data_IF_540309920160
#
_entry.id   IF_540309920160
#
_cell.length_a   1.000
_cell.length_b   1.000
_cell.length_c   1.000
_cell.angle_alpha   90.00
_cell.angle_beta   90.00
_cell.angle_gamma   90.00
#
_symmetry.space_group_name_H-M   'P 1'
#
loop_
_entity.id
_entity.type
_entity.pdbx_description
1 polymer ?
#
# COMPACT_ATOMS: atom_id res chain seq x y z
N UNK A 1 85.55 -15.75 17.78
CA UNK A 1 85.63 -14.92 16.78
C UNK A 1 84.47 -14.49 16.24
N UNK A 2 84.35 -13.64 15.30
CA UNK A 2 83.25 -12.82 15.04
C UNK A 2 82.89 -13.02 13.47
N UNK A 3 81.81 -13.14 13.13
CA UNK A 3 81.77 -13.74 11.43
C UNK A 3 80.44 -12.79 11.40
N UNK A 4 81.28 -11.48 11.13
CA UNK A 4 80.07 -10.33 10.53
C UNK A 4 79.98 -10.57 8.86
N UNK A 5 78.72 -10.12 8.73
CA UNK A 5 78.47 -9.84 7.42
C UNK A 5 78.74 -11.26 6.28
N UNK A 6 77.20 -11.50 5.74
CA UNK A 6 77.06 -11.29 4.47
C UNK A 6 75.63 -10.43 4.08
N UNK A 7 75.80 -9.58 3.22
CA UNK A 7 74.13 -8.88 2.65
C UNK A 7 73.57 -9.94 2.06
N UNK A 8 72.75 -9.98 1.92
CA UNK A 8 71.68 -10.35 0.74
C UNK A 8 69.88 -9.45 1.41
N UNK A 9 70.25 -8.68 1.10
CA UNK A 9 68.94 -7.55 0.75
C UNK A 9 68.31 -7.92 -0.15
N UNK A 10 67.10 -8.80 -0.34
CA UNK A 10 65.82 -8.63 -0.99
C UNK A 10 65.38 -8.23 -0.87
N UNK A 11 64.65 -7.35 -2.22
CA UNK A 11 64.06 -5.94 -2.25
C UNK A 11 62.74 -6.80 -1.92
N UNK A 12 62.25 -6.34 -1.00
CA UNK A 12 60.54 -6.30 -0.30
C UNK A 12 60.17 -5.42 -1.60
N UNK A 13 59.56 -5.99 -2.56
CA UNK A 13 58.57 -5.16 -3.45
C UNK A 13 57.36 -5.08 -2.56
N UNK A 14 57.52 -3.98 -1.86
CA UNK A 14 56.14 -3.48 -0.90
C UNK A 14 55.37 -3.80 -2.08
N UNK A 15 54.36 -4.48 -2.33
CA UNK A 15 53.01 -4.47 -2.71
C UNK A 15 52.08 -3.39 -2.23
N UNK A 16 52.43 -2.09 -3.01
CA UNK A 16 51.76 -0.95 -2.36
C UNK A 16 50.29 -2.28 -2.65
N UNK A 17 49.27 -2.64 -1.42
CA UNK A 17 47.76 -2.72 -1.33
C UNK A 17 47.46 -0.75 -1.36
N UNK A 18 47.54 -0.63 -2.62
CA UNK A 18 46.49 0.44 -3.15
C UNK A 18 45.47 0.57 -2.56
N UNK A 19 44.83 1.10 -1.13
CA UNK A 19 43.73 1.29 -0.79
C UNK A 19 43.09 2.34 -1.74
N UNK A 20 42.49 1.83 -2.72
CA UNK A 20 41.93 2.79 -4.01
C UNK A 20 40.70 3.63 -2.65
N UNK A 21 41.29 4.98 -2.96
CA UNK A 21 40.56 5.99 -2.54
C UNK A 21 39.04 6.42 -3.12
N UNK A 22 38.71 5.25 -4.28
CA UNK A 22 37.63 5.52 -4.71
C UNK A 22 36.69 4.94 -4.26
N UNK A 23 35.03 5.98 -4.67
CA UNK A 23 34.42 5.37 -3.81
C UNK A 23 33.68 4.08 -3.79
N UNK A 24 33.76 3.24 -2.72
CA UNK A 24 33.09 1.93 -3.07
C UNK A 24 31.85 1.69 -3.73
N UNK A 25 31.38 1.76 -4.91
CA UNK A 25 30.17 1.72 -5.40
C UNK A 25 29.44 0.94 -4.68
N UNK A 26 28.11 1.70 -3.81
CA UNK A 26 27.14 0.98 -2.79
C UNK A 26 26.31 -0.05 -4.18
N UNK A 27 27.10 -1.05 -3.88
CA UNK A 27 25.59 -2.35 -4.63
C UNK A 27 24.45 -1.61 -4.51
N UNK A 28 23.47 -1.97 -5.41
CA UNK A 28 21.90 -1.23 -5.28
C UNK A 28 21.67 -2.22 -4.56
N UNK A 29 21.37 -1.86 -3.36
CA UNK A 29 20.01 -2.60 -2.01
C UNK A 29 19.04 -3.01 -3.06
N UNK A 30 18.71 -4.32 -2.63
CA UNK A 30 17.90 -5.18 -2.96
C UNK A 30 15.98 -4.50 -2.60
N UNK A 31 15.60 -4.25 -3.53
CA UNK A 31 14.62 -3.49 -3.41
C UNK A 31 13.67 -4.30 -2.33
N UNK A 32 13.02 -3.49 -1.07
CA UNK A 32 12.12 -4.39 0.13
C UNK A 32 11.39 -5.25 -0.41
N UNK A 33 10.87 -6.29 -0.27
CA UNK A 33 9.78 -7.37 -0.56
C UNK A 33 8.19 -6.42 -0.43
N UNK A 34 7.53 -7.01 -1.89
CA UNK A 34 6.17 -6.12 -1.33
C UNK A 34 5.26 -7.13 -1.70
N UNK A 35 4.59 -6.80 -0.85
CA UNK A 35 3.18 -8.24 -0.82
C UNK A 35 2.16 -7.60 -2.01
N UNK A 36 1.46 -8.82 -2.67
CA UNK A 36 0.77 -8.87 -3.55
C UNK A 36 -0.84 -8.44 -2.73
N UNK A 37 -1.61 -7.34 -2.71
CA UNK A 37 -2.88 -7.65 -2.11
C UNK A 37 -3.96 -6.89 -3.08
N UNK A 38 -5.14 -7.05 -2.14
CA UNK A 38 -6.17 -6.69 -3.17
C UNK A 38 -6.98 -4.59 -2.51
N UNK A 39 -6.61 -3.96 -3.56
CA UNK A 39 -7.32 -2.75 -3.09
C UNK A 39 -8.24 -2.49 -3.84
N UNK A 40 -9.79 -2.35 -2.67
CA UNK A 40 -11.29 -1.73 -3.45
C UNK A 40 -11.16 -0.48 -3.00
N UNK A 41 -11.50 0.21 -4.12
CA UNK A 41 -12.04 1.36 -4.10
C UNK A 41 -13.58 2.19 -4.41
N UNK A 42 -14.46 1.73 -3.14
CA UNK A 42 -15.59 1.92 -3.39
C UNK A 42 -15.95 3.65 -3.93
N UNK A 43 -15.34 4.61 -4.41
CA UNK A 43 -15.72 5.75 -5.19
C UNK A 43 -15.66 5.65 -6.21
N UNK A 44 -14.52 4.64 -6.82
CA UNK A 44 -14.30 4.70 -8.29
C UNK A 44 -14.84 2.74 -8.73
N UNK A 45 -15.47 1.89 -7.66
CA UNK A 45 -15.96 0.98 -7.64
C UNK A 45 -15.62 -0.19 -8.58
N UNK A 46 -13.73 -0.16 -7.96
CA UNK A 46 -13.11 -1.37 -8.57
C UNK A 46 -12.43 -1.66 -7.12
N UNK A 47 -12.04 -2.95 -8.07
CA UNK A 47 -11.21 -3.99 -7.50
C UNK A 47 -9.96 -4.18 -8.34
N UNK A 48 -8.76 -4.04 -7.46
CA UNK A 48 -7.46 -4.21 -8.00
C UNK A 48 -6.40 -4.82 -7.72
N UNK A 49 -5.64 -5.72 -8.12
CA UNK A 49 -4.57 -6.43 -7.06
C UNK A 49 -3.45 -4.94 -7.27
N UNK A 50 -2.95 -4.97 -5.97
CA UNK A 50 -1.79 -3.80 -5.87
C UNK A 50 -0.56 -4.81 -5.22
N UNK A 51 0.80 -3.90 -5.26
CA UNK A 51 1.86 -4.83 -4.75
C UNK A 51 2.24 -3.59 -3.61
N UNK A 52 2.39 -3.57 -2.39
CA UNK A 52 2.08 -2.92 -1.61
C UNK A 52 3.66 -3.22 -0.30
N UNK A 53 4.38 -1.96 -0.14
CA UNK A 53 5.47 -2.03 0.78
C UNK A 53 5.11 -2.44 1.90
N UNK A 54 4.74 -3.26 3.02
CA UNK A 54 4.73 -3.57 4.45
C UNK A 54 5.57 -2.70 5.43
N UNK A 55 5.78 -0.78 5.10
CA UNK A 55 5.77 -0.28 5.51
C UNK A 55 5.12 1.15 5.80
N UNK A 56 5.66 2.06 6.58
CA UNK A 56 4.29 2.92 6.94
C UNK A 56 4.91 3.72 5.59
N UNK A 57 5.50 4.10 4.49
CA UNK A 57 5.51 4.43 3.79
C UNK A 57 4.46 3.83 2.70
N UNK A 58 4.39 2.85 2.65
CA UNK A 58 3.37 1.88 1.68
C UNK A 58 2.03 1.77 2.11
N UNK A 59 1.45 2.32 3.40
CA UNK A 59 0.27 2.15 3.17
C UNK A 59 -0.05 3.69 2.88
N UNK A 60 1.08 5.31 3.99
CA UNK A 60 0.58 5.96 3.05
C UNK A 60 0.29 6.80 2.29
N UNK A 61 0.99 5.68 1.05
CA UNK A 61 0.82 5.52 -0.39
C UNK A 61 -0.53 5.27 -0.91
N UNK A 62 -1.43 5.08 -0.21
CA UNK A 62 -2.55 4.07 -0.41
C UNK A 62 -3.59 5.04 0.13
N UNK A 63 -3.47 5.29 1.62
CA UNK A 63 -4.74 6.26 2.31
C UNK A 63 -4.19 7.58 2.64
N UNK A 64 -3.22 8.03 2.07
CA UNK A 64 -2.33 9.14 2.44
C UNK A 64 -2.17 9.41 4.29
N UNK A 65 -2.65 10.51 4.81
CA UNK A 65 -2.12 10.97 6.22
C UNK A 65 -3.42 10.47 6.87
N UNK A 66 -4.73 9.51 6.52
CA UNK A 66 -5.71 8.83 7.46
C UNK A 66 -5.10 8.14 8.34
N UNK A 67 -5.78 8.07 9.05
CA UNK A 67 -5.90 7.00 10.42
C UNK A 67 -6.09 5.85 9.77
N UNK A 68 -5.24 4.84 9.38
CA UNK A 68 -5.54 3.21 8.76
C UNK A 68 -5.39 2.26 10.69
N UNK A 69 -6.88 1.89 10.32
CA UNK A 69 -6.93 0.74 11.43
C UNK A 69 -7.30 -0.79 10.24
N UNK A 70 -6.96 -1.90 11.07
CA UNK A 70 -7.19 -3.31 10.74
C UNK A 70 -8.24 -4.51 11.19
N UNK A 71 -8.93 -5.00 10.67
CA UNK A 71 -9.97 -5.96 10.81
C UNK A 71 -9.12 -7.38 10.35
N UNK A 72 -8.60 -8.39 11.40
CA UNK A 72 -8.32 -9.82 10.96
C UNK A 72 -9.85 -10.96 10.81
N UNK A 73 -9.34 -11.14 9.58
CA UNK A 73 -10.38 -12.86 9.88
C UNK A 73 -9.20 -13.59 9.37
N UNK A 74 -9.85 -15.17 9.53
CA UNK A 74 -9.16 -16.12 9.66
C UNK A 74 -8.41 -16.24 8.42
N UNK A 75 -8.62 -15.38 7.54
CA UNK A 75 -7.73 -15.77 6.03
C UNK A 75 -7.02 -14.68 4.91
N UNK A 76 -7.50 -13.45 5.58
CA UNK A 76 -6.57 -11.88 5.48
C UNK A 76 -6.86 -11.05 6.65
N UNK A 77 -6.74 -9.76 6.26
CA UNK A 77 -6.26 -8.56 7.27
C UNK A 77 -7.15 -7.25 6.05
N UNK A 78 -8.05 -7.02 6.60
CA UNK A 78 -8.27 -5.89 5.86
C UNK A 78 -8.00 -4.30 6.50
N UNK A 79 -7.18 -3.69 6.03
CA UNK A 79 -7.12 -1.92 6.32
C UNK A 79 -7.74 -1.57 5.94
N UNK A 80 -8.55 -0.05 6.67
CA UNK A 80 -9.15 0.79 6.11
C UNK A 80 -9.15 1.78 6.92
N UNK A 81 -9.54 3.26 6.55
CA UNK A 81 -9.67 4.42 7.27
C UNK A 81 -10.99 4.32 7.91
N UNK A 82 -11.08 4.81 9.11
CA UNK A 82 -12.09 4.74 9.99
C UNK A 82 -13.12 5.96 9.18
N UNK A 83 -14.38 5.61 9.25
CA UNK A 83 -15.36 6.33 8.75
C UNK A 83 -17.03 6.32 9.32
N UNK A 84 -17.40 7.36 9.93
CA UNK A 84 -18.57 7.51 10.72
C UNK A 84 -19.90 6.89 9.57
N UNK A 85 -20.59 5.74 10.19
CA UNK A 85 -21.96 4.99 9.47
C UNK A 85 -22.65 5.88 9.20
N UNK A 86 -22.93 7.86 9.62
CA UNK A 86 -24.27 8.52 9.41
C UNK A 86 -23.89 9.29 7.97
N UNK A 87 -23.09 9.26 7.53
CA UNK A 87 -22.45 10.50 6.60
C UNK A 87 -22.12 9.59 4.71
N UNK A 88 -21.93 8.38 5.09
CA UNK A 88 -21.87 7.54 3.78
C UNK A 88 -22.46 7.14 2.88
N UNK A 89 -22.15 8.01 1.56
CA UNK A 89 -22.55 7.28 0.33
C UNK A 89 -22.28 6.51 -0.49
N UNK A 90 -20.87 6.10 -0.21
CA UNK A 90 -20.26 5.13 -1.04
C UNK A 90 -20.17 4.01 0.02
N UNK A 91 -20.35 2.79 -0.63
CA UNK A 91 -19.89 1.66 0.00
C UNK A 91 -19.39 0.17 -0.49
N UNK A 92 -18.54 -0.31 0.06
CA UNK A 92 -18.25 -2.03 -0.48
C UNK A 92 -18.42 -2.70 0.59
N UNK A 93 -19.18 -4.16 0.01
CA UNK A 93 -19.73 -5.03 1.11
C UNK A 93 -18.77 -6.13 0.82
N UNK A 94 -18.19 -6.44 1.93
CA UNK A 94 -17.06 -7.67 1.69
C UNK A 94 -18.15 -9.18 2.23
N UNK A 95 -17.73 -10.29 1.43
CA UNK A 95 -18.46 -11.42 1.36
C UNK A 95 -18.82 -11.89 3.06
N UNK A 96 -19.15 -12.19 3.01
CA UNK A 96 -19.25 -12.68 4.73
C UNK A 96 -19.58 -11.40 5.75
N UNK A 97 -19.40 -10.30 5.32
CA UNK A 97 -19.00 -9.24 6.42
C UNK A 97 -20.95 -8.35 6.70
N UNK A 98 -21.04 -8.15 7.81
CA UNK A 98 -22.10 -7.60 8.58
C UNK A 98 -21.54 -6.14 8.48
N UNK A 99 -20.56 -5.57 8.08
CA UNK A 99 -20.06 -4.37 7.91
C UNK A 99 -19.59 -4.05 6.50
N UNK A 100 -20.42 -2.70 5.89
CA UNK A 100 -20.25 -2.17 4.83
C UNK A 100 -19.05 -1.05 5.09
N UNK A 101 -18.27 -1.12 4.56
CA UNK A 101 -16.93 -0.06 3.99
C UNK A 101 -16.85 1.10 3.45
N UNK A 102 -16.77 2.05 3.82
CA UNK A 102 -16.65 3.17 2.81
C UNK A 102 -14.89 3.46 2.89
N UNK A 103 -14.45 4.20 2.01
CA UNK A 103 -13.41 4.30 1.77
C UNK A 103 -12.52 3.44 0.94
N UNK A 104 -11.46 3.97 0.84
CA UNK A 104 -10.12 2.54 0.07
C UNK A 104 -10.06 1.62 0.91
N UNK A 105 -9.95 0.21 0.74
CA UNK A 105 -10.03 -1.05 1.45
C UNK A 105 -8.79 -1.76 0.86
N UNK A 106 -7.50 -1.99 1.43
CA UNK A 106 -6.55 -2.88 1.05
C UNK A 106 -6.50 -4.51 2.28
N UNK A 107 -6.83 -5.69 1.56
CA UNK A 107 -6.82 -6.62 1.67
C UNK A 107 -5.46 -7.27 1.64
N UNK A 108 -4.83 -8.04 2.48
CA UNK A 108 -3.84 -8.43 2.93
C UNK A 108 -3.81 -9.70 3.57
N UNK A 109 -3.04 -10.59 2.87
CA UNK A 109 -2.89 -12.43 3.44
C UNK A 109 -3.10 -11.96 5.10
N UNK A 110 -2.72 -12.84 6.16
CA UNK A 110 -2.78 -12.83 7.49
C UNK A 110 -1.71 -12.12 8.05
N UNK A 111 -1.42 -11.75 8.87
CA UNK A 111 -0.25 -10.72 9.41
C UNK A 111 0.69 -10.36 8.14
N UNK A 112 -0.24 -9.32 7.11
CA UNK A 112 0.37 -8.82 6.10
C UNK A 112 1.27 -9.59 5.07
N UNK A 113 1.05 -10.51 4.76
CA UNK A 113 1.42 -11.21 3.69
C UNK A 113 0.85 -11.37 2.72
N UNK A 114 1.44 -11.92 1.65
CA UNK A 114 0.43 -11.90 -0.08
C UNK A 114 -0.88 -12.71 0.39
N UNK A 115 -1.74 -12.01 0.05
CA UNK A 115 -3.02 -12.73 -0.37
C UNK A 115 -3.24 -13.66 -1.07
N UNK A 116 -3.79 -15.03 -0.09
CA UNK A 116 -4.02 -16.33 -0.79
C UNK A 116 -4.89 -15.78 -2.08
N UNK A 117 -4.97 -16.54 -3.59
CA UNK A 117 -5.30 -16.23 -4.85
C UNK A 117 -6.61 -16.85 -4.84
N UNK A 118 -7.04 -18.08 -3.71
CA UNK A 118 -8.82 -18.35 -3.78
C UNK A 118 -9.41 -17.20 -2.96
N UNK A 119 -8.46 -17.34 -1.75
CA UNK A 119 -9.64 -15.71 -0.90
C UNK A 119 -9.52 -14.26 -1.62
N UNK A 120 -8.85 -14.01 -2.52
CA UNK A 120 -8.85 -13.24 -3.54
C UNK A 120 -10.02 -13.27 -4.11
N UNK A 121 -9.78 -14.38 -4.85
CA UNK A 121 -11.10 -14.46 -6.05
C UNK A 121 -12.64 -14.42 -5.29
N UNK A 122 -12.08 -15.39 -4.16
CA UNK A 122 -14.08 -14.41 -3.41
C UNK A 122 -13.94 -13.18 -3.02
N UNK A 123 -13.20 -12.85 -3.09
CA UNK A 123 -13.32 -11.72 -2.14
C UNK A 123 -14.13 -10.54 -3.32
N UNK A 124 -13.18 -10.77 -4.49
CA UNK A 124 -13.50 -9.97 -6.15
C UNK A 124 -15.06 -10.52 -6.36
N UNK A 125 -15.18 -11.71 -6.40
CA UNK A 125 -17.02 -12.06 -6.79
C UNK A 125 -17.45 -11.89 -5.99
N UNK A 126 -17.20 -11.94 -4.64
CA UNK A 126 -18.40 -11.65 -3.37
C UNK A 126 -18.80 -10.09 -3.07
N UNK A 127 -17.61 -9.48 -3.03
CA UNK A 127 -17.45 -7.53 -3.40
C UNK A 127 -19.02 -7.12 -3.76
N UNK A 128 -19.88 -6.47 -3.38
CA UNK A 128 -21.18 -5.45 -3.76
C UNK A 128 -20.63 -4.39 -3.49
N UNK A 129 -20.98 -3.37 -4.40
CA UNK A 129 -20.85 -2.27 -4.11
C UNK A 129 -22.43 -1.42 -4.27
N UNK A 130 -22.32 -0.31 -3.44
CA UNK A 130 -23.76 0.22 -3.07
C UNK A 130 -23.40 1.57 -3.16
N UNK A 131 -24.78 2.57 -3.26
CA UNK A 131 -24.30 4.27 -3.17
C UNK A 131 -25.90 4.04 -1.93
N UNK A 132 -25.40 4.87 -1.38
CA UNK A 132 -26.88 5.77 -0.65
C UNK A 132 -26.86 6.90 -0.65
N UNK A 133 -27.64 7.66 -1.65
CA UNK A 133 -28.44 8.80 -2.26
C UNK A 133 -28.85 9.87 -1.05
N UNK A 134 -29.30 9.47 0.20
CA UNK A 134 -29.61 10.17 1.33
C UNK A 134 -28.72 11.27 1.69
N UNK A 135 -27.61 11.19 0.65
CA UNK A 135 -26.37 12.59 1.10
C UNK A 135 -25.45 12.69 -0.12
N UNK A 136 -26.44 12.95 -1.27
CA UNK A 136 -25.71 13.93 -2.53
C UNK A 136 -25.96 14.80 -1.38
N UNK A 137 -25.13 16.00 -1.42
CA UNK A 137 -24.75 17.33 -1.19
C UNK A 137 -25.71 17.91 -2.40
N UNK A 138 -26.81 18.31 -1.84
CA UNK A 138 -28.13 18.62 -2.60
C UNK A 138 -27.18 19.67 -4.65
N UNK A 139 -26.99 18.96 -5.29
CA UNK A 139 -26.55 20.26 -6.21
C UNK A 139 -27.64 20.84 -6.71
N UNK A 140 -26.79 22.43 -6.14
CA UNK A 140 -27.62 23.60 -6.18
C UNK A 140 -28.58 23.38 -7.19
N UNK A 141 -29.65 23.19 -7.05
CA UNK A 141 -30.86 23.28 -7.76
C UNK A 141 -30.46 24.47 -8.83
N UNK A 142 -29.96 24.52 -9.49
CA UNK A 142 -29.98 25.91 -10.63
C UNK A 142 -31.31 26.00 -10.95
N UNK A 143 -32.45 27.27 -10.97
CA UNK A 143 -32.91 27.96 -11.33
C UNK A 143 -34.48 27.15 -10.74
N UNK A 144 -35.11 28.09 -9.68
CA UNK A 144 -36.56 28.54 -10.03
C UNK A 144 -36.36 29.35 -11.07
N UNK A 145 -37.19 29.19 -12.07
CA UNK A 145 -37.12 30.09 -13.07
C UNK A 145 -39.11 29.96 -13.12
N UNK A 146 -39.34 30.69 -12.15
CA UNK A 146 -40.56 31.11 -12.28
C UNK A 146 -41.17 31.91 -13.44
N UNK A 147 -41.72 31.23 -14.35
CA UNK A 147 -42.64 31.51 -15.63
C UNK A 147 -44.05 31.24 -15.76
N UNK A 148 -44.72 31.20 -14.54
CA UNK A 148 -45.92 31.49 -14.22
C UNK A 148 -46.98 32.59 -15.04
N UNK A 149 -46.40 32.95 -16.40
CA UNK A 149 -47.16 33.98 -17.31
C UNK A 149 -48.31 33.33 -18.12
N UNK A 150 -49.65 33.06 -17.57
CA UNK A 150 -50.94 32.99 -18.73
C UNK A 150 -51.32 34.35 -18.58
N UNK A 151 -51.58 34.79 -20.20
CA UNK A 151 -52.75 35.55 -20.16
C UNK A 151 -52.73 35.31 -21.75
#
# INVERSE_FOLDING_TARGET
MSQLNDLHSRPFSRSSTGRSAAPVAQYPRAPFPKVAALLIDPDTRTIRTVYVRATGTGLREIFGDQRVTHVDRDFFRAYGTSQYHEEVTNRAILPGARLSVQGKILITGPRFTEIIGEVSYEIMQGTKFSRCDAHEPQRLKLGYSSSNISK
#
